data_IF_377094526484
#
_entry.id   IF_377094526484
#
_cell.length_a   1.000
_cell.length_b   1.000
_cell.length_c   1.000
_cell.angle_alpha   90.00
_cell.angle_beta   90.00
_cell.angle_gamma   90.00
#
_symmetry.space_group_name_H-M   'P 1'
#
loop_
_entity.id
_entity.type
_entity.pdbx_description
1 polymer ?
#
# COMPACT_ATOMS: atom_id res chain seq x y z
N UNK A 1 8.96 -26.12 -6.01
CA UNK A 1 7.24 -25.99 -6.11
C UNK A 1 7.13 -27.30 -6.70
N UNK A 2 5.62 -27.72 -5.76
CA UNK A 2 4.82 -28.81 -5.57
C UNK A 2 3.97 -28.78 -7.23
N UNK A 3 3.53 -30.25 -7.81
CA UNK A 3 2.39 -29.95 -8.59
C UNK A 3 1.34 -29.20 -8.36
N UNK A 4 0.83 -28.98 -6.82
CA UNK A 4 -0.11 -28.17 -6.57
C UNK A 4 -0.09 -26.84 -6.42
N UNK A 5 0.82 -26.12 -6.48
CA UNK A 5 1.51 -24.69 -6.61
C UNK A 5 1.07 -24.55 -8.13
N UNK A 6 1.91 -25.37 -8.53
CA UNK A 6 1.52 -25.10 -10.31
C UNK A 6 0.24 -24.93 -11.24
N UNK A 7 -0.83 -26.04 -10.41
CA UNK A 7 -2.58 -26.20 -10.61
C UNK A 7 -2.92 -24.92 -10.07
N UNK A 8 -2.21 -24.19 -8.85
CA UNK A 8 -3.09 -22.94 -8.08
C UNK A 8 -2.62 -21.76 -8.90
N UNK A 9 -1.50 -21.71 -9.50
CA UNK A 9 -1.01 -20.60 -10.42
C UNK A 9 -1.74 -20.51 -11.70
N UNK A 10 -2.24 -21.76 -12.56
CA UNK A 10 -2.56 -22.00 -13.52
C UNK A 10 -4.61 -21.71 -13.03
N UNK A 11 -5.14 -22.03 -11.89
CA UNK A 11 -6.10 -21.66 -12.04
C UNK A 11 -6.09 -20.53 -11.59
N UNK A 12 -5.68 -19.40 -10.58
CA UNK A 12 -5.79 -17.93 -10.77
C UNK A 12 -5.88 -17.43 -12.56
N UNK A 13 -4.25 -17.75 -12.40
CA UNK A 13 -4.83 -17.09 -14.54
C UNK A 13 -6.06 -17.49 -14.95
N UNK A 14 -6.45 -18.63 -15.11
CA UNK A 14 -7.77 -18.88 -15.66
C UNK A 14 -8.75 -18.53 -15.10
N UNK A 15 -9.03 -18.46 -13.80
CA UNK A 15 -10.10 -17.37 -13.54
C UNK A 15 -9.76 -16.13 -13.82
N UNK A 16 -8.55 -15.32 -13.29
CA UNK A 16 -8.29 -13.66 -14.43
C UNK A 16 -8.93 -13.56 -15.49
N UNK A 17 -8.41 -14.95 -16.20
CA UNK A 17 -8.72 -14.89 -17.83
C UNK A 17 -9.93 -14.69 -18.24
N UNK A 18 -11.10 -15.83 -17.03
CA UNK A 18 -12.70 -15.33 -17.37
C UNK A 18 -13.03 -14.11 -16.52
N UNK A 19 -12.84 -13.81 -15.88
CA UNK A 19 -13.45 -12.41 -15.67
C UNK A 19 -12.89 -11.36 -15.91
N UNK A 20 -12.19 -11.38 -16.90
CA UNK A 20 -11.69 -10.24 -17.52
C UNK A 20 -12.97 -9.38 -18.16
N UNK A 21 -13.36 -10.43 -19.06
CA UNK A 21 -14.32 -10.35 -20.32
C UNK A 21 -15.89 -9.53 -19.25
N UNK A 22 -16.21 -9.97 -18.49
CA UNK A 22 -17.48 -9.75 -17.60
C UNK A 22 -17.50 -8.51 -16.93
N UNK A 23 -15.87 -8.47 -16.56
CA UNK A 23 -15.72 -6.94 -15.42
C UNK A 23 -15.39 -5.40 -16.70
N UNK A 24 -15.02 -6.01 -17.79
CA UNK A 24 -14.87 -5.36 -18.97
C UNK A 24 -16.29 -4.98 -19.97
N UNK A 25 -17.08 -5.91 -19.79
CA UNK A 25 -18.37 -5.49 -20.25
C UNK A 25 -19.01 -4.73 -19.58
N UNK A 26 -19.01 -4.67 -17.97
CA UNK A 26 -19.48 -3.90 -16.83
C UNK A 26 -18.98 -2.52 -16.81
N UNK A 27 -18.06 -2.25 -16.95
CA UNK A 27 -16.95 -1.12 -17.06
C UNK A 27 -17.59 -0.40 -18.23
N UNK A 28 -17.39 -0.83 -19.01
CA UNK A 28 -18.15 -0.63 -20.47
C UNK A 28 -19.75 0.22 -20.09
N UNK A 29 -20.83 -0.12 -18.84
CA UNK A 29 -21.77 0.37 -18.70
C UNK A 29 -21.82 1.69 -17.57
N UNK A 30 -20.94 0.96 -16.59
CA UNK A 30 -20.87 2.11 -15.53
C UNK A 30 -20.17 3.12 -16.05
N UNK A 31 -19.03 3.11 -16.84
CA UNK A 31 -18.36 4.78 -17.36
C UNK A 31 -18.70 5.36 -18.50
N UNK A 32 -19.92 5.15 -18.67
CA UNK A 32 -20.92 5.66 -20.12
C UNK A 32 -22.00 6.54 -18.81
N UNK A 33 -22.36 7.31 -19.07
CA UNK A 33 -23.15 8.00 -18.20
C UNK A 33 -24.89 7.76 -18.61
N UNK A 34 -24.95 7.70 -19.29
CA UNK A 34 -26.62 7.37 -20.29
C UNK A 34 -26.45 5.45 -20.06
N UNK A 35 -25.29 4.68 -19.49
CA UNK A 35 -25.37 3.33 -19.42
C UNK A 35 -26.25 2.77 -18.54
N UNK A 36 -26.94 1.91 -18.46
CA UNK A 36 -28.01 1.25 -17.61
C UNK A 36 -27.46 -0.06 -16.87
N UNK A 37 -27.54 -0.25 -15.85
CA UNK A 37 -26.96 -1.60 -14.68
C UNK A 37 -28.05 -2.09 -14.36
N UNK A 38 -27.85 -3.46 -13.90
CA UNK A 38 -29.06 -4.13 -12.91
C UNK A 38 -29.34 -3.47 -11.70
N UNK A 39 -28.74 -2.74 -11.25
CA UNK A 39 -28.03 -1.98 -10.25
C UNK A 39 -28.66 -0.71 -9.96
N UNK A 40 -29.06 -0.18 -11.31
CA UNK A 40 -30.21 0.96 -11.51
C UNK A 40 -31.25 1.50 -10.34
N UNK A 41 -31.92 0.22 -10.12
CA UNK A 41 -33.52 0.53 -9.47
C UNK A 41 -32.70 0.89 -7.60
N UNK A 42 -31.79 0.09 -7.39
CA UNK A 42 -31.21 0.51 -6.04
C UNK A 42 -30.20 1.35 -5.86
N UNK A 43 -29.27 2.06 -6.71
CA UNK A 43 -28.34 2.67 -6.68
C UNK A 43 -28.71 4.22 -7.49
N UNK A 44 -29.42 4.47 -8.47
CA UNK A 44 -29.59 5.21 -9.06
C UNK A 44 -30.78 6.48 -8.44
N UNK A 45 -31.92 5.72 -7.38
CA UNK A 45 -32.24 6.74 -6.09
C UNK A 45 -30.99 7.48 -5.73
N UNK A 46 -30.05 7.10 -5.14
CA UNK A 46 -29.02 7.70 -4.93
C UNK A 46 -27.91 8.54 -5.30
N UNK A 47 -27.84 7.76 -6.59
CA UNK A 47 -26.90 8.48 -7.65
C UNK A 47 -27.24 10.14 -7.90
N UNK A 48 -29.19 9.96 -8.36
CA UNK A 48 -29.73 11.11 -8.34
C UNK A 48 -29.80 12.09 -7.54
N UNK A 49 -30.16 11.25 -6.11
CA UNK A 49 -30.10 12.38 -4.85
C UNK A 49 -28.38 13.08 -4.60
N UNK A 50 -27.54 12.11 -5.01
CA UNK A 50 -26.25 12.99 -4.90
C UNK A 50 -25.87 14.02 -5.91
N UNK A 51 -26.44 13.84 -7.31
CA UNK A 51 -26.39 14.87 -8.00
C UNK A 51 -27.27 15.91 -8.17
N UNK A 52 -28.35 16.39 -7.27
CA UNK A 52 -29.01 16.94 -7.06
C UNK A 52 -28.80 17.96 -5.71
N UNK A 53 -27.91 16.97 -4.54
CA UNK A 53 -27.25 18.02 -3.69
C UNK A 53 -25.98 18.48 -3.56
N UNK A 54 -25.18 17.86 -4.27
CA UNK A 54 -24.21 18.43 -5.26
C UNK A 54 -24.12 19.45 -6.26
N UNK A 55 -25.64 19.11 -6.80
CA UNK A 55 -25.85 20.07 -8.24
C UNK A 55 -24.62 19.76 -9.41
N UNK A 56 -24.51 18.12 -9.56
CA UNK A 56 -24.04 17.92 -10.75
C UNK A 56 -24.63 17.62 -11.65
N UNK A 57 -24.63 18.03 -12.66
CA UNK A 57 -24.78 17.81 -13.99
C UNK A 57 -24.44 16.87 -14.49
N UNK A 58 -24.91 15.63 -14.89
CA UNK A 58 -23.91 14.57 -15.69
C UNK A 58 -23.66 14.35 -16.85
N UNK A 59 -24.45 15.28 -17.52
CA UNK A 59 -24.80 15.88 -18.86
C UNK A 59 -23.76 17.08 -19.70
N UNK A 60 -23.18 17.47 -18.37
CA UNK A 60 -22.37 18.69 -18.68
C UNK A 60 -20.65 17.90 -18.98
N UNK A 61 -20.30 18.02 -20.19
CA UNK A 61 -18.55 17.06 -20.50
C UNK A 61 -18.36 18.69 -20.15
N UNK A 62 -16.43 18.35 -19.61
CA UNK A 62 -15.50 18.74 -18.99
C UNK A 62 -14.68 18.50 -20.39
N UNK A 63 -13.61 19.71 -20.14
CA UNK A 63 -12.53 19.70 -20.92
C UNK A 63 -11.17 19.00 -19.51
N UNK A 64 -10.41 18.46 -20.87
CA UNK A 64 -9.06 18.16 -19.91
C UNK A 64 -8.79 19.05 -18.67
N UNK A 65 -8.42 19.88 -18.56
CA UNK A 65 -7.93 21.21 -17.89
C UNK A 65 -8.68 20.87 -16.93
N UNK A 66 -10.63 21.15 -16.87
CA UNK A 66 -11.43 21.16 -16.26
C UNK A 66 -11.67 19.99 -15.45
N UNK A 67 -11.70 18.85 -16.22
CA UNK A 67 -11.33 17.61 -15.76
C UNK A 67 -10.37 16.66 -14.61
N UNK A 68 -8.90 17.80 -14.84
CA UNK A 68 -7.87 17.79 -14.21
C UNK A 68 -7.79 18.52 -12.75
N UNK A 69 -9.00 19.66 -12.67
CA UNK A 69 -8.77 20.36 -11.84
C UNK A 69 -9.75 20.11 -10.65
N UNK A 70 -11.03 19.61 -11.19
CA UNK A 70 -11.54 18.70 -10.70
C UNK A 70 -11.48 17.87 -9.65
N UNK A 71 -10.32 16.84 -10.24
CA UNK A 71 -9.63 15.80 -9.88
C UNK A 71 -8.61 16.12 -8.34
N UNK A 72 -7.56 17.41 -8.85
CA UNK A 72 -6.92 17.92 -7.89
C UNK A 72 -7.65 18.61 -6.45
N UNK A 73 -8.70 19.28 -6.59
CA UNK A 73 -9.33 19.78 -5.90
C UNK A 73 -10.26 19.20 -4.90
N UNK A 74 -10.56 17.77 -5.46
CA UNK A 74 -11.64 16.80 -4.77
C UNK A 74 -10.20 16.00 -3.64
N UNK A 75 -9.41 15.51 -4.46
CA UNK A 75 -7.93 15.20 -3.57
C UNK A 75 -7.59 15.81 -2.44
N UNK A 76 -7.22 17.63 -2.83
CA UNK A 76 -6.91 18.11 -1.73
C UNK A 76 -7.70 18.52 -0.99
N UNK A 77 -8.92 18.32 -1.13
CA UNK A 77 -9.82 18.26 -0.30
C UNK A 77 -9.99 16.63 1.21
N UNK A 78 -9.72 15.91 0.54
CA UNK A 78 -9.43 14.54 1.00
C UNK A 78 -7.94 14.45 1.91
N UNK A 79 -7.03 15.22 0.93
CA UNK A 79 -5.83 15.38 2.49
C UNK A 79 -6.30 15.84 3.41
N UNK A 80 -6.73 17.13 3.55
CA UNK A 80 -7.50 18.34 3.95
C UNK A 80 -8.21 17.60 5.54
N UNK A 81 -9.58 16.94 5.21
CA UNK A 81 -10.28 16.26 5.77
C UNK A 81 -9.66 15.15 6.19
N UNK A 82 -9.32 14.08 5.99
CA UNK A 82 -8.27 13.21 6.50
C UNK A 82 -7.18 13.37 7.62
N UNK A 83 -6.38 14.49 7.35
CA UNK A 83 -5.52 15.34 8.12
C UNK A 83 -6.05 15.71 9.45
N UNK A 84 -7.07 16.62 9.33
CA UNK A 84 -8.00 16.53 10.53
C UNK A 84 -8.65 15.55 11.31
N UNK A 85 -9.29 14.75 10.28
CA UNK A 85 -9.53 13.68 11.34
C UNK A 85 -8.33 13.03 12.19
N UNK A 86 -7.65 12.58 11.50
CA UNK A 86 -6.43 11.85 12.17
C UNK A 86 -5.45 13.12 13.75
N UNK A 87 -5.75 14.10 13.52
CA UNK A 87 -5.33 15.17 14.37
C UNK A 87 -6.35 15.19 15.03
N UNK A 88 -7.58 15.01 15.28
CA UNK A 88 -8.54 15.43 16.15
C UNK A 88 -9.12 13.78 16.74
N UNK A 89 -8.58 12.85 16.49
CA UNK A 89 -9.06 11.08 16.17
C UNK A 89 -8.84 10.98 18.33
N UNK A 90 -8.32 12.04 18.64
CA UNK A 90 -8.32 11.51 20.48
C UNK A 90 -9.86 11.68 21.35
N UNK A 91 -10.66 13.07 20.64
CA UNK A 91 -12.06 13.84 20.61
C UNK A 91 -13.23 13.09 19.81
N UNK A 92 -12.81 12.11 18.97
CA UNK A 92 -13.93 11.50 17.82
C UNK A 92 -14.35 10.48 18.14
N UNK A 93 -15.54 10.32 18.40
CA UNK A 93 -15.98 8.78 18.59
C UNK A 93 -15.40 7.71 18.29
N UNK A 94 -16.10 6.55 18.26
CA UNK A 94 -15.48 4.71 18.01
C UNK A 94 -13.96 5.00 17.99
N UNK A 95 -13.76 5.88 19.12
CA UNK A 95 -12.03 5.37 20.11
C UNK A 95 -12.09 4.36 21.30
N UNK A 96 -12.45 3.30 21.19
CA UNK A 96 -12.93 2.62 22.61
C UNK A 96 -11.68 2.01 23.27
N UNK A 97 -10.32 2.63 22.66
CA UNK A 97 -8.65 2.52 23.05
C UNK A 97 -8.69 3.88 24.03
N UNK A 98 -9.24 5.15 23.63
CA UNK A 98 -8.71 6.29 23.94
C UNK A 98 -7.56 6.44 23.67
N UNK A 99 -6.87 6.37 22.34
CA UNK A 99 -6.12 6.24 21.44
C UNK A 99 -5.74 8.42 20.86
N UNK A 100 -4.36 8.89 21.31
CA UNK A 100 -4.21 10.06 20.99
C UNK A 100 -4.41 10.52 19.81
N UNK A 101 -4.22 12.26 19.26
CA UNK A 101 -4.49 12.33 17.45
C UNK A 101 -2.98 12.15 17.37
N UNK A 102 -3.04 11.82 16.18
CA UNK A 102 -1.49 11.39 15.45
C UNK A 102 -0.56 12.81 15.86
N UNK A 103 0.75 12.39 15.16
CA UNK A 103 1.70 13.51 15.40
C UNK A 103 1.04 14.60 13.89
N UNK A 104 1.70 15.51 13.83
CA UNK A 104 1.56 16.67 12.82
C UNK A 104 2.33 15.66 11.18
N UNK A 105 3.34 15.41 11.36
CA UNK A 105 4.03 14.47 10.15
C UNK A 105 3.93 13.28 10.13
N UNK A 106 3.01 12.28 10.73
CA UNK A 106 2.35 11.33 10.86
C UNK A 106 0.99 11.23 10.23
N UNK A 107 -0.29 12.09 10.68
CA UNK A 107 -1.68 12.70 10.34
C UNK A 107 -1.23 12.75 8.72
N UNK A 108 0.13 13.82 8.32
CA UNK A 108 0.24 14.47 7.05
C UNK A 108 0.64 13.15 6.12
N UNK A 109 1.43 12.46 6.71
CA UNK A 109 1.84 11.19 5.62
C UNK A 109 0.54 10.23 5.50
N UNK A 110 0.16 10.03 6.46
CA UNK A 110 -1.33 8.73 6.03
C UNK A 110 -2.02 9.26 5.23
N UNK A 111 -2.32 10.73 5.72
CA UNK A 111 -3.60 11.44 5.12
C UNK A 111 -3.14 11.76 3.23
N UNK A 112 -1.75 11.84 2.49
CA UNK A 112 -1.15 12.13 1.27
C UNK A 112 -1.62 10.93 1.14
N UNK A 113 -0.84 9.46 1.74
CA UNK A 113 -0.51 8.26 0.96
C UNK A 113 -1.81 7.74 0.55
N UNK A 114 -2.66 7.95 1.54
CA UNK A 114 -4.35 7.23 1.19
C UNK A 114 -4.94 7.95 0.25
N UNK A 115 -5.08 9.46 0.31
CA UNK A 115 -5.40 9.50 -1.24
C UNK A 115 -4.30 9.49 -2.35
N UNK A 116 -3.34 9.21 -2.49
CA UNK A 116 -2.36 8.91 -3.35
C UNK A 116 -2.96 7.29 -3.85
N UNK A 117 -3.55 6.73 -3.43
CA UNK A 117 -3.74 4.95 -3.31
C UNK A 117 -2.61 3.91 -2.93
N UNK A 118 -2.00 4.35 -1.91
CA UNK A 118 -0.81 4.12 -2.15
C UNK A 118 -0.40 3.48 -0.58
N UNK A 119 -1.51 3.87 0.25
CA UNK A 119 -1.47 3.72 1.63
C UNK A 119 -0.26 3.07 2.18
N UNK A 120 0.92 3.41 1.91
CA UNK A 120 2.41 3.64 2.83
C UNK A 120 1.56 3.77 4.35
N UNK A 121 2.39 2.81 5.52
CA UNK A 121 2.11 2.73 6.98
C UNK A 121 3.07 2.99 7.94
N UNK A 122 3.42 3.76 8.21
CA UNK A 122 4.83 4.12 9.57
C UNK A 122 4.50 4.03 10.75
N UNK A 123 3.02 3.43 10.57
CA UNK A 123 2.64 2.75 11.99
C UNK A 123 1.83 1.66 12.11
N UNK A 124 2.00 1.28 13.36
CA UNK A 124 0.78 0.05 13.70
C UNK A 124 -0.48 0.58 13.53
N UNK A 125 -1.60 -0.22 13.11
CA UNK A 125 -2.91 0.02 13.16
C UNK A 125 -3.39 -0.10 14.60
N UNK A 126 -3.49 -1.81 14.86
CA UNK A 126 -3.87 -1.70 16.02
C UNK A 126 -3.42 -0.92 17.38
N UNK A 127 -2.41 -0.24 17.16
CA UNK A 127 -2.11 0.51 18.20
C UNK A 127 -1.89 2.32 18.50
N UNK A 128 -2.26 2.41 16.43
CA UNK A 128 -2.21 4.02 16.32
C UNK A 128 -3.67 5.20 16.15
N UNK A 129 -4.44 3.79 15.35
CA UNK A 129 -5.86 4.47 14.66
C UNK A 129 -6.94 4.16 15.73
N UNK A 130 -8.18 4.72 15.41
CA UNK A 130 -8.79 4.33 16.25
C UNK A 130 -9.84 4.00 15.15
N UNK A 131 -11.25 3.18 15.61
CA UNK A 131 -11.89 3.11 14.56
C UNK A 131 -12.78 3.73 13.54
N UNK A 132 -13.11 4.97 14.24
CA UNK A 132 -13.43 6.09 13.52
C UNK A 132 -12.47 6.70 12.38
N UNK A 133 -11.16 6.86 12.62
CA UNK A 133 -10.39 7.30 12.00
C UNK A 133 -9.91 5.75 10.60
N UNK A 134 -10.11 4.87 11.10
CA UNK A 134 -10.43 3.48 9.94
C UNK A 134 -11.10 3.72 8.91
N UNK A 135 -12.59 3.69 9.77
CA UNK A 135 -13.75 3.68 8.78
C UNK A 135 -13.81 5.12 8.02
N UNK A 136 -13.55 6.44 8.36
CA UNK A 136 -14.16 7.29 8.44
C UNK A 136 -13.09 8.33 7.20
N UNK A 137 -12.13 8.34 8.33
CA UNK A 137 -10.67 8.94 7.31
C UNK A 137 -9.90 7.87 6.67
N UNK A 138 -9.87 6.45 6.71
CA UNK A 138 -8.73 5.63 5.97
C UNK A 138 -9.54 4.84 4.64
N UNK A 139 -10.57 3.95 5.17
CA UNK A 139 -11.85 3.37 4.52
C UNK A 139 -12.52 4.04 3.13
N UNK A 140 -12.42 5.50 3.73
CA UNK A 140 -13.40 6.12 2.94
C UNK A 140 -12.73 6.66 1.59
N UNK A 141 -10.87 7.13 2.06
CA UNK A 141 -9.98 6.73 0.83
C UNK A 141 -10.09 5.81 0.33
N UNK A 142 -9.98 4.34 0.33
CA UNK A 142 -10.05 3.16 -0.30
C UNK A 142 -10.65 3.53 -1.47
N UNK A 143 -11.96 3.53 -1.11
CA UNK A 143 -13.06 3.88 -2.17
C UNK A 143 -12.76 4.96 -3.15
N UNK A 144 -12.79 6.22 -2.39
CA UNK A 144 -12.53 7.83 -3.80
C UNK A 144 -10.75 7.62 -4.54
N UNK A 145 -9.96 7.29 -3.93
CA UNK A 145 -8.73 6.76 -4.52
C UNK A 145 -8.85 6.07 -5.85
N UNK A 146 -9.34 4.96 -5.70
CA UNK A 146 -9.55 3.62 -6.98
C UNK A 146 -10.56 4.27 -7.58
N UNK A 147 -11.56 4.92 -7.05
CA UNK A 147 -12.48 5.36 -8.41
C UNK A 147 -12.21 6.66 -8.95
N UNK A 148 -11.04 7.66 -8.73
CA UNK A 148 -9.75 8.63 -9.25
C UNK A 148 -9.34 8.20 -10.03
N UNK A 149 -8.81 7.29 -10.04
CA UNK A 149 -7.94 6.29 -10.44
C UNK A 149 -8.11 5.54 -11.45
N UNK A 150 -9.66 4.99 -11.81
CA UNK A 150 -10.27 4.36 -12.64
C UNK A 150 -10.88 5.30 -13.48
N UNK A 151 -11.50 6.69 -12.68
CA UNK A 151 -11.65 7.69 -13.83
C UNK A 151 -10.69 8.25 -14.44
N UNK A 152 -9.62 8.45 -14.32
CA UNK A 152 -8.88 8.86 -15.01
C UNK A 152 -8.50 8.05 -16.38
N UNK A 153 -8.00 6.52 -16.07
CA UNK A 153 -7.93 5.50 -17.13
C UNK A 153 -9.21 5.64 -17.95
N UNK A 154 -10.19 5.78 -17.38
CA UNK A 154 -11.81 6.04 -18.10
C UNK A 154 -11.50 6.98 -19.50
N UNK A 155 -11.10 8.24 -18.35
CA UNK A 155 -11.02 9.45 -19.23
C UNK A 155 -9.86 9.70 -20.75
N UNK A 156 -8.61 8.68 -19.97
CA UNK A 156 -8.18 8.83 -21.03
C UNK A 156 -8.08 7.78 -22.43
N UNK A 157 -8.80 6.58 -21.92
CA UNK A 157 -9.26 5.76 -23.18
C UNK A 157 -10.49 6.39 -23.84
N UNK A 158 -11.05 7.30 -23.05
CA UNK A 158 -12.11 7.90 -24.26
C UNK A 158 -11.12 8.98 -24.97
N UNK A 159 -10.24 9.51 -24.45
CA UNK A 159 -9.14 10.09 -25.43
C UNK A 159 -8.62 10.02 -26.89
N UNK A 160 -8.19 8.86 -26.01
CA UNK A 160 -7.73 7.24 -27.31
C UNK A 160 -9.25 6.80 -28.69
N UNK A 161 -10.30 7.02 -28.24
CA UNK A 161 -11.02 6.53 -28.86
C UNK A 161 -12.34 7.55 -29.39
N UNK A 162 -11.85 8.62 -29.08
CA UNK A 162 -12.93 9.91 -29.49
C UNK A 162 -12.14 10.97 -30.38
N UNK A 163 -12.38 10.82 -31.97
CA UNK A 163 -12.12 11.75 -32.71
C UNK A 163 -12.82 12.89 -32.67
N UNK A 164 -11.63 14.05 -32.15
CA UNK A 164 -11.62 15.57 -32.83
C UNK A 164 -12.87 16.21 -31.81
N UNK A 165 -12.97 15.26 -30.45
CA UNK A 165 -13.28 16.29 -29.30
C UNK A 165 -12.83 16.94 -28.14
N UNK A 166 -12.92 18.00 -27.89
CA UNK A 166 -12.39 18.75 -26.91
C UNK A 166 -12.68 18.24 -25.43
N UNK A 167 -13.22 17.29 -24.99
CA UNK A 167 -14.02 17.06 -24.07
C UNK A 167 -13.92 15.01 -23.67
N UNK A 168 -13.94 14.81 -22.16
CA UNK A 168 -13.18 13.83 -21.80
C UNK A 168 -14.53 12.80 -21.02
N UNK A 169 -15.48 13.33 -20.63
CA UNK A 169 -16.61 13.35 -19.91
C UNK A 169 -16.91 14.36 -18.70
N UNK A 170 -17.20 13.45 -17.44
CA UNK A 170 -17.51 14.31 -16.30
C UNK A 170 -17.07 13.55 -14.92
N UNK A 171 -15.83 14.16 -14.52
CA UNK A 171 -14.97 13.45 -13.10
C UNK A 171 -16.43 13.27 -12.10
N UNK A 172 -17.30 13.84 -11.90
CA UNK A 172 -17.75 13.95 -11.01
C UNK A 172 -19.18 12.62 -10.94
N UNK A 173 -19.20 12.79 -12.09
CA UNK A 173 -20.06 11.54 -12.62
C UNK A 173 -19.32 10.10 -12.86
N UNK A 174 -18.17 10.61 -13.15
CA UNK A 174 -17.35 9.19 -13.13
C UNK A 174 -16.95 8.42 -11.45
N UNK A 175 -16.80 9.58 -10.54
CA UNK A 175 -16.10 9.36 -9.38
C UNK A 175 -17.91 8.48 -8.50
N UNK A 176 -18.82 9.47 -8.96
CA UNK A 176 -19.69 8.89 -8.64
C UNK A 176 -20.32 7.37 -8.58
N UNK A 177 -20.28 7.08 -10.63
CA UNK A 177 -20.69 5.81 -10.54
C UNK A 177 -19.80 4.58 -10.11
N UNK A 178 -18.31 4.93 -10.91
CA UNK A 178 -17.55 4.45 -10.24
C UNK A 178 -17.36 3.45 -8.88
N UNK A 179 -17.90 4.74 -7.85
CA UNK A 179 -18.24 4.08 -6.03
C UNK A 179 -19.33 3.48 -6.38
N UNK A 180 -20.73 3.90 -6.75
CA UNK A 180 -22.35 3.28 -6.40
C UNK A 180 -21.91 2.24 -7.46
N UNK A 181 -21.92 1.95 -7.99
CA UNK A 181 -22.26 0.81 -9.42
C UNK A 181 -21.38 -0.23 -9.40
N UNK A 182 -19.81 0.15 -9.48
CA UNK A 182 -18.59 -1.08 -9.23
C UNK A 182 -18.18 -1.47 -7.77
N UNK A 183 -17.40 -0.02 -7.34
CA UNK A 183 -16.76 -0.71 -6.11
C UNK A 183 -17.86 -1.23 -5.04
N UNK A 184 -18.59 -0.33 -4.33
CA UNK A 184 -19.83 -0.47 -3.54
C UNK A 184 -20.21 -1.86 -3.20
N UNK A 185 -20.74 -1.98 -4.12
CA UNK A 185 -21.52 -3.44 -4.74
C UNK A 185 -20.46 -4.65 -4.67
N UNK A 186 -19.49 -4.82 -5.32
CA UNK A 186 -18.47 -5.92 -5.12
C UNK A 186 -17.86 -5.80 -4.11
N UNK A 187 -17.64 -4.70 -3.06
CA UNK A 187 -17.18 -4.63 -1.83
C UNK A 187 -18.17 -5.62 -0.62
N UNK A 188 -19.34 -5.05 -0.74
CA UNK A 188 -20.01 -5.81 -0.34
C UNK A 188 -19.92 -7.47 -0.53
N UNK A 189 -20.29 -7.94 -1.42
CA UNK A 189 -20.20 -9.24 -1.11
C UNK A 189 -19.01 -9.57 -0.62
N UNK A 190 -17.80 -9.16 -1.89
CA UNK A 190 -16.23 -9.52 -0.64
C UNK A 190 -16.45 -9.73 0.08
N UNK A 191 -16.26 -8.33 1.26
CA UNK A 191 -17.17 -8.24 2.87
C UNK A 191 -17.93 -9.48 3.35
N UNK A 192 -18.84 -9.60 2.98
CA UNK A 192 -19.32 -10.67 3.61
C UNK A 192 -18.91 -11.98 3.03
N UNK A 193 -18.73 -12.30 2.37
CA UNK A 193 -17.43 -13.76 2.15
C UNK A 193 -16.09 -13.21 2.75
N UNK A 194 -15.56 -12.91 3.05
CA UNK A 194 -14.39 -12.70 3.37
C UNK A 194 -14.92 -12.77 5.05
N UNK A 195 -15.89 -12.10 5.55
CA UNK A 195 -16.46 -12.55 7.24
C UNK A 195 -16.78 -14.30 7.33
N UNK A 196 -17.82 -14.69 6.15
CA UNK A 196 -17.50 -16.51 6.23
C UNK A 196 -16.56 -17.31 6.61
N UNK A 197 -15.27 -16.45 6.20
CA UNK A 197 -14.11 -16.72 5.77
C UNK A 197 -13.11 -16.81 6.98
N UNK A 198 -13.89 -16.00 8.39
CA UNK A 198 -13.24 -15.84 9.67
C UNK A 198 -12.69 -14.80 9.60
N UNK A 199 -12.94 -13.41 9.00
CA UNK A 199 -12.52 -11.91 8.99
C UNK A 199 -13.43 -11.37 10.02
N UNK A 200 -12.46 -10.36 11.26
CA UNK A 200 -13.85 -9.52 11.91
C UNK A 200 -14.70 -8.70 11.29
N UNK A 201 -15.46 -7.95 11.79
CA UNK A 201 -16.28 -7.60 11.82
C UNK A 201 -17.57 -6.47 12.43
N UNK A 202 -16.77 -6.22 13.76
CA UNK A 202 -17.06 -5.43 14.65
C UNK A 202 -16.94 -4.14 15.12
N UNK A 203 -17.56 -3.32 16.18
CA UNK A 203 -16.74 -2.35 17.10
C UNK A 203 -16.72 -2.00 17.82
N UNK A 204 -16.01 -3.83 18.86
CA UNK A 204 -16.40 -4.18 20.08
C UNK A 204 -14.72 -3.69 20.60
N UNK A 205 -14.85 -3.60 22.09
CA UNK A 205 -13.58 -3.04 22.81
C UNK A 205 -12.05 -4.06 22.32
N UNK A 206 -11.61 -4.38 22.90
CA UNK A 206 -9.98 -5.17 22.60
C UNK A 206 -10.30 -6.35 23.36
N UNK A 207 -10.56 -7.46 22.93
CA UNK A 207 -10.54 -8.68 23.46
C UNK A 207 -9.74 -8.88 24.50
N UNK A 208 -9.59 -9.00 25.89
CA UNK A 208 -8.52 -9.76 26.60
C UNK A 208 -9.14 -10.80 26.85
N UNK A 209 -7.53 -11.81 26.42
CA UNK A 209 -7.93 -13.32 26.76
C UNK A 209 -6.20 -13.55 27.76
N UNK A 210 -6.64 -14.78 28.17
CA UNK A 210 -5.21 -15.56 29.12
C UNK A 210 -5.66 -16.22 28.23
N UNK A 211 -4.06 -17.04 27.96
CA UNK A 211 -3.44 -17.58 27.42
C UNK A 211 -3.62 -19.16 27.97
N UNK A 212 -3.45 -20.22 27.47
CA UNK A 212 -3.29 -21.55 28.08
C UNK A 212 -2.35 -21.71 29.30
N UNK A 213 -1.02 -20.97 28.87
CA UNK A 213 0.36 -21.00 29.45
C UNK A 213 -0.05 -19.96 30.69
N UNK A 214 -1.15 -19.20 30.65
CA UNK A 214 -1.57 -18.21 31.65
C UNK A 214 -1.26 -16.79 31.70
N UNK A 215 -0.64 -16.44 30.53
CA UNK A 215 -0.08 -15.03 29.87
C UNK A 215 -1.32 -14.31 29.86
N UNK A 216 -1.50 -12.66 29.77
CA UNK A 216 -2.58 -11.73 28.77
C UNK A 216 -1.87 -11.37 27.77
N UNK A 217 -3.07 -11.88 26.80
CA UNK A 217 -2.64 -11.47 25.56
C UNK A 217 -4.43 -10.09 25.15
N UNK A 218 -3.58 -9.34 24.69
CA UNK A 218 -4.88 -8.21 23.96
C UNK A 218 -4.82 -8.18 22.30
N UNK A 219 -6.15 -8.67 22.19
CA UNK A 219 -6.78 -8.80 20.59
C UNK A 219 -7.20 -7.69 19.98
N UNK A 220 -6.48 -7.62 19.29
CA UNK A 220 -7.32 -6.36 18.17
C UNK A 220 -8.88 -6.62 17.50
N UNK A 221 -9.55 -5.75 17.91
CA UNK A 221 -11.00 -6.06 16.95
C UNK A 221 -11.40 -5.08 16.35
N UNK A 222 -12.22 -4.80 15.38
CA UNK A 222 -12.82 -3.55 14.66
C UNK A 222 -13.42 -4.30 13.40
N UNK A 223 -13.61 -3.24 12.60
CA UNK A 223 -14.19 -3.85 11.13
C UNK A 223 -13.36 -4.19 10.11
N UNK A 224 -12.60 -5.08 10.06
CA UNK A 224 -11.45 -5.39 9.35
C UNK A 224 -12.13 -5.54 7.84
N UNK A 225 -12.97 -7.07 7.91
CA UNK A 225 -13.23 -7.52 5.97
C UNK A 225 -13.84 -6.24 5.68
N UNK A 226 -14.50 -5.17 5.80
CA UNK A 226 -15.16 -4.03 5.02
C UNK A 226 -14.09 -3.05 4.38
N UNK A 227 -12.97 -2.87 5.64
CA UNK A 227 -11.55 -1.86 4.98
C UNK A 227 -10.78 -3.10 3.86
N UNK A 228 -10.59 -4.30 4.17
CA UNK A 228 -9.61 -5.41 3.39
C UNK A 228 -10.66 -5.32 2.47
N UNK A 229 -12.44 -5.75 2.30
CA UNK A 229 -12.69 -6.02 0.81
C UNK A 229 -12.28 -4.71 -0.43
N UNK A 230 -12.06 -3.17 0.00
CA UNK A 230 -12.00 -2.24 -0.78
C UNK A 230 -10.44 -2.12 -1.34
N UNK A 231 -9.74 -2.16 -0.14
CA UNK A 231 -8.10 -2.32 0.15
C UNK A 231 -7.91 -3.20 -0.97
N UNK A 232 -8.16 -4.39 -0.85
CA UNK A 232 -7.90 -5.28 -2.23
C UNK A 232 -8.02 -5.30 -3.87
N UNK A 233 -9.57 -5.02 -3.71
CA UNK A 233 -10.59 -4.41 -4.75
C UNK A 233 -10.01 -2.89 -5.51
N UNK A 234 -9.54 -2.22 -4.57
CA UNK A 234 -9.23 -0.50 -5.30
C UNK A 234 -7.49 -1.11 -5.35
N UNK A 235 -7.04 -1.93 -4.97
CA UNK A 235 -5.39 -1.97 -5.18
C UNK A 235 -4.71 -0.72 -4.26
N UNK A 236 -5.38 -0.69 -2.87
CA UNK A 236 -4.72 0.59 -2.32
C UNK A 236 -3.78 -0.19 -1.21
N UNK A 237 -4.06 -1.38 -0.74
CA UNK A 237 -2.79 -2.19 0.15
C UNK A 237 -3.02 -1.52 1.49
N UNK A 238 -3.57 -0.94 1.92
CA UNK A 238 -3.68 -0.32 3.58
C UNK A 238 -4.37 -1.36 4.23
N UNK A 239 -3.22 -2.08 5.10
CA UNK A 239 -3.96 -2.98 6.12
C UNK A 239 -4.86 -1.71 7.66
N UNK A 240 -5.73 -3.16 7.85
CA UNK A 240 -5.84 -2.62 9.61
C UNK A 240 -5.17 -2.92 10.51
N UNK A 241 -4.29 -3.85 10.49
CA UNK A 241 -3.43 -4.06 11.49
C UNK A 241 -2.06 -3.91 11.16
N UNK A 242 -1.11 -3.88 11.82
CA UNK A 242 0.45 -3.69 11.29
C UNK A 242 0.95 -4.57 10.32
N UNK A 243 1.03 -5.92 10.57
CA UNK A 243 1.20 -7.10 9.75
C UNK A 243 0.60 -7.50 8.60
N UNK A 244 -1.26 -6.70 8.24
CA UNK A 244 -1.41 -6.62 6.71
C UNK A 244 -2.36 -7.84 6.69
N UNK A 245 -2.31 -7.94 5.26
CA UNK A 245 -2.47 -9.36 4.92
C UNK A 245 -1.98 -10.70 5.07
N UNK A 246 -0.96 -10.30 6.52
CA UNK A 246 -0.72 -11.79 6.86
C UNK A 246 -1.03 -12.33 8.24
N UNK A 247 -2.19 -11.09 8.65
CA UNK A 247 -2.79 -11.21 9.41
C UNK A 247 -3.96 -12.07 9.78
N UNK A 248 -3.98 -12.97 10.72
CA UNK A 248 -5.06 -14.01 10.68
C UNK A 248 -6.77 -13.14 10.58
N UNK A 249 -7.16 -12.11 10.71
CA UNK A 249 -8.43 -11.54 10.60
C UNK A 249 -8.48 -10.62 9.64
N UNK A 250 -7.52 -10.48 8.68
CA UNK A 250 -7.20 -9.73 7.33
C UNK A 250 -7.34 -10.88 6.35
N UNK A 251 -6.53 -11.93 6.84
CA UNK A 251 -6.17 -12.87 5.61
C UNK A 251 -6.49 -14.62 6.74
N UNK A 252 -7.74 -15.27 6.75
CA UNK A 252 -8.21 -16.34 7.45
C UNK A 252 -7.75 -17.21 6.96
N UNK A 253 -7.74 -18.03 5.93
CA UNK A 253 -7.97 -19.02 4.81
C UNK A 253 -7.24 -18.82 3.63
N UNK A 254 -6.62 -19.84 3.08
CA UNK A 254 -5.74 -19.92 1.46
C UNK A 254 -7.22 -19.53 0.82
N UNK A 255 -8.51 -19.43 0.71
CA UNK A 255 -9.55 -19.71 -0.03
C UNK A 255 -9.55 -18.21 0.05
N UNK A 256 -9.45 -17.32 1.21
CA UNK A 256 -9.85 -15.72 0.97
C UNK A 256 -8.89 -15.35 0.22
N UNK A 257 -7.44 -15.58 0.47
CA UNK A 257 -5.83 -15.79 0.01
C UNK A 257 -6.25 -15.19 -1.41
N UNK A 258 -7.11 -16.31 -2.16
CA UNK A 258 -6.80 -16.47 -3.60
C UNK A 258 -7.88 -15.87 -3.96
N UNK A 259 -8.86 -15.50 -3.15
CA UNK A 259 -9.84 -14.63 -3.82
C UNK A 259 -9.32 -12.69 -3.52
N UNK A 260 -8.67 -12.38 -2.58
CA UNK A 260 -8.01 -11.37 -2.54
C UNK A 260 -7.20 -11.15 -3.93
N UNK A 261 -6.13 -12.44 -3.93
CA UNK A 261 -5.42 -11.79 -5.12
C UNK A 261 -6.11 -11.36 -6.20
N UNK A 262 -7.38 -12.60 -6.70
CA UNK A 262 -8.25 -12.07 -7.62
C UNK A 262 -8.55 -10.73 -7.58
N UNK A 263 -9.06 -10.26 -6.28
CA UNK A 263 -9.42 -8.66 -6.65
C UNK A 263 -9.08 -7.94 -6.62
N UNK A 264 -7.63 -7.98 -6.64
CA UNK A 264 -6.76 -7.23 -7.10
C UNK A 264 -6.38 -7.13 -8.77
N UNK A 265 -6.35 -8.51 -9.07
CA UNK A 265 -6.02 -8.31 -10.67
C UNK A 265 -7.21 -7.74 -11.49
N UNK A 266 -8.26 -8.09 -10.89
CA UNK A 266 -10.00 -7.79 -11.70
C UNK A 266 -10.70 -6.37 -12.16
N UNK A 267 -9.96 -5.59 -11.70
CA UNK A 267 -10.68 -4.25 -11.95
C UNK A 267 -9.43 -3.93 -13.37
N UNK A 268 -7.84 -3.86 -13.10
CA UNK A 268 -6.89 -3.91 -14.08
C UNK A 268 -6.99 -4.81 -15.13
N UNK A 269 -7.28 -5.71 -14.93
CA UNK A 269 -7.83 -7.08 -16.33
C UNK A 269 -8.86 -6.09 -16.80
N UNK A 270 -9.93 -5.79 -15.98
CA UNK A 270 -11.40 -5.57 -17.24
C UNK A 270 -11.21 -4.24 -17.50
N UNK A 271 -10.24 -3.70 -17.40
CA UNK A 271 -9.82 -1.99 -18.27
C UNK A 271 -8.81 -2.15 -19.53
N UNK A 272 -8.50 -3.55 -19.89
CA UNK A 272 -7.83 -3.82 -20.94
C UNK A 272 -9.02 -4.15 -21.54
N UNK A 273 -9.87 -4.91 -21.30
CA UNK A 273 -11.20 -5.19 -22.53
C UNK A 273 -12.03 -4.17 -22.52
N UNK A 274 -12.25 -3.31 -21.66
CA UNK A 274 -12.94 -1.72 -21.64
C UNK A 274 -11.97 -1.09 -22.55
N UNK A 275 -10.75 -0.93 -22.64
CA UNK A 275 -9.96 -0.21 -23.75
C UNK A 275 -10.35 -0.60 -25.16
N UNK A 276 -10.15 -1.92 -25.45
CA UNK A 276 -10.55 -2.34 -26.37
C UNK A 276 -12.00 -2.53 -27.11
N UNK A 277 -13.14 -2.31 -26.54
CA UNK A 277 -14.61 -2.11 -26.61
C UNK A 277 -14.03 -0.63 -27.12
N UNK A 278 -14.22 0.10 -26.65
CA UNK A 278 -13.81 1.80 -26.91
C UNK A 278 -13.20 2.22 -27.59
N UNK A 279 -11.74 1.58 -28.00
CA UNK A 279 -11.67 1.28 -29.49
C UNK A 279 -11.72 0.68 -30.68
N UNK A 280 -12.97 -0.36 -30.52
CA UNK A 280 -13.52 -0.81 -30.99
C UNK A 280 -12.83 -2.36 -31.88
N UNK A 281 -11.35 -2.30 -31.41
CA UNK A 281 -10.75 -3.54 -31.48
C UNK A 281 -10.36 -4.27 -30.25
N UNK A 282 -10.92 -4.98 -30.29
CA UNK A 282 -10.81 -5.93 -29.19
C UNK A 282 -9.37 -6.78 -29.06
N UNK A 283 -8.80 -7.09 -30.46
CA UNK A 283 -7.24 -7.40 -29.91
C UNK A 283 -5.90 -6.44 -29.73
N UNK A 284 -6.19 -5.26 -29.30
CA UNK A 284 -6.02 -3.99 -29.08
C UNK A 284 -5.91 -4.18 -27.46
N UNK A 285 -6.94 -4.50 -26.66
CA UNK A 285 -7.22 -5.00 -25.41
C UNK A 285 -6.46 -6.12 -25.12
N UNK A 286 -6.79 -6.77 -25.72
CA UNK A 286 -5.70 -8.43 -25.49
C UNK A 286 -4.24 -8.00 -25.76
N UNK A 287 -3.82 -7.38 -26.49
CA UNK A 287 -2.44 -7.28 -26.53
C UNK A 287 -2.02 -6.72 -25.37
N UNK A 288 -2.83 -5.34 -24.91
CA UNK A 288 -2.16 -5.07 -23.74
C UNK A 288 -2.38 -5.74 -22.27
N UNK A 289 -3.43 -6.49 -22.28
CA UNK A 289 -3.52 -7.96 -21.41
C UNK A 289 -2.76 -8.79 -21.49
N UNK A 290 -2.36 -9.20 -22.67
CA UNK A 290 -1.12 -10.39 -22.49
C UNK A 290 0.70 -9.80 -22.64
N UNK A 291 0.97 -8.72 -22.66
CA UNK A 291 1.84 -7.55 -22.07
C UNK A 291 2.15 -7.83 -20.87
N UNK A 292 0.89 -7.11 -20.23
CA UNK A 292 1.03 -7.12 -18.88
C UNK A 292 1.44 -8.41 -18.16
N UNK A 293 0.56 -9.60 -19.02
CA UNK A 293 0.23 -11.02 -18.34
C UNK A 293 1.71 -11.50 -18.18
N UNK A 294 2.41 -11.46 -19.18
CA UNK A 294 3.74 -11.83 -19.64
C UNK A 294 5.27 -11.34 -18.85
N UNK A 295 5.18 -10.04 -18.43
CA UNK A 295 5.16 -9.54 -17.25
C UNK A 295 5.63 -10.01 -16.06
N UNK A 296 3.69 -10.62 -15.52
CA UNK A 296 3.84 -10.90 -14.36
C UNK A 296 4.48 -12.37 -14.12
N UNK A 297 4.22 -12.67 -14.91
CA UNK A 297 3.91 -14.00 -15.13
C UNK A 297 6.02 -14.64 -14.59
N UNK A 298 6.67 -13.57 -15.74
CA UNK A 298 7.99 -13.89 -15.83
C UNK A 298 8.22 -13.18 -14.88
N UNK A 299 7.82 -12.24 -13.59
CA UNK A 299 7.99 -11.65 -12.53
C UNK A 299 7.72 -12.97 -11.07
N UNK A 300 6.37 -13.54 -11.35
CA UNK A 300 6.61 -15.08 -10.49
C UNK A 300 7.39 -15.84 -11.00
N UNK A 301 7.37 -16.64 -11.25
CA UNK A 301 8.58 -17.43 -11.84
C UNK A 301 10.04 -17.15 -11.50
N UNK A 302 10.82 -15.69 -11.38
CA UNK A 302 11.47 -15.52 -11.04
C UNK A 302 11.26 -15.68 -9.29
N UNK A 303 10.53 -14.75 -8.35
CA UNK A 303 10.30 -14.55 -7.14
C UNK A 303 10.36 -15.86 -6.70
N UNK A 304 8.82 -17.02 -7.72
CA UNK A 304 8.89 -17.84 -6.78
C UNK A 304 10.53 -19.13 -7.12
N UNK A 305 11.11 -18.74 -8.11
CA UNK A 305 12.37 -19.53 -8.16
C UNK A 305 13.67 -19.59 -6.97
N UNK A 306 13.60 -18.22 -6.59
CA UNK A 306 14.11 -17.86 -5.48
C UNK A 306 13.53 -18.08 -4.60
N UNK A 307 12.08 -17.86 -3.46
CA UNK A 307 11.75 -18.31 -2.36
C UNK A 307 11.56 -19.56 -2.28
N UNK A 308 11.51 -20.70 -3.48
CA UNK A 308 11.72 -22.25 -3.16
C UNK A 308 13.18 -22.66 -3.33
N UNK A 309 14.06 -22.00 -3.13
CA UNK A 309 15.79 -21.72 -3.28
C UNK A 309 16.21 -22.14 -1.99
N UNK A 310 15.03 -21.76 -0.99
CA UNK A 310 15.22 -21.48 0.64
C UNK A 310 16.55 -20.43 1.00
N UNK A 311 16.63 -20.46 2.65
CA UNK A 311 18.08 -20.16 2.95
C UNK A 311 18.93 -21.13 2.96
N UNK A 312 20.15 -20.86 2.35
CA UNK A 312 21.31 -22.50 2.99
C UNK A 312 21.86 -22.15 4.21
N UNK A 313 21.57 -21.55 5.29
CA UNK A 313 21.76 -21.41 6.29
C UNK A 313 20.54 -22.51 6.94
N UNK A 314 19.67 -22.45 6.73
CA UNK A 314 18.46 -23.56 7.22
C UNK A 314 19.10 -24.69 6.77
N UNK A 315 19.42 -24.80 5.42
CA UNK A 315 19.84 -26.05 5.06
C UNK A 315 20.99 -26.96 5.64
N UNK A 316 22.11 -25.61 5.81
CA UNK A 316 23.04 -26.14 6.51
C UNK A 316 22.90 -26.87 8.38
N UNK A 317 21.69 -26.30 8.23
CA UNK A 317 21.15 -25.94 9.99
C UNK A 317 20.44 -27.55 9.97
N UNK A 318 20.11 -28.44 8.83
CA UNK A 318 19.35 -29.61 8.79
C UNK A 318 17.87 -28.99 8.97
N UNK A 319 17.43 -27.84 9.38
CA UNK A 319 16.18 -27.31 9.11
C UNK A 319 15.40 -27.48 7.48
N UNK A 320 14.94 -28.63 7.52
CA UNK A 320 14.22 -28.49 6.27
C UNK A 320 13.08 -27.33 5.97
N UNK A 321 13.47 -27.24 4.58
CA UNK A 321 12.24 -26.06 4.11
C UNK A 321 10.86 -26.44 4.27
N UNK A 322 10.75 -26.13 5.47
CA UNK A 322 8.95 -25.78 6.12
C UNK A 322 8.41 -24.82 4.87
N UNK A 323 7.48 -25.07 4.10
CA UNK A 323 6.43 -23.68 3.73
C UNK A 323 5.89 -23.21 5.16
N UNK A 324 6.04 -21.75 4.91
CA UNK A 324 5.90 -20.71 6.26
C UNK A 324 4.32 -21.12 6.46
N UNK A 325 3.38 -21.52 5.85
CA UNK A 325 1.87 -21.82 6.33
C UNK A 325 1.85 -22.96 7.28
N UNK A 326 2.34 -23.83 7.03
CA UNK A 326 2.24 -25.52 7.33
C UNK A 326 1.91 -25.29 8.99
N UNK A 327 3.32 -24.81 10.06
CA UNK A 327 2.74 -24.99 11.32
C UNK A 327 2.05 -24.84 11.99
N UNK A 328 0.93 -24.07 11.86
CA UNK A 328 -0.34 -23.89 12.08
C UNK A 328 -1.26 -25.00 12.57
N UNK A 329 -0.98 -25.54 10.99
CA UNK A 329 -2.38 -26.99 11.13
C UNK A 329 -1.28 -28.19 11.31
N UNK A 330 -0.29 -28.09 11.47
CA UNK A 330 0.61 -29.23 11.90
C UNK A 330 0.54 -29.55 13.50
N UNK A 331 0.74 -28.79 14.23
CA UNK A 331 0.03 -28.57 15.74
C UNK A 331 -1.28 -28.92 15.72
N UNK A 332 -2.32 -29.04 15.36
CA UNK A 332 -3.42 -29.57 15.51
C UNK A 332 -3.27 -30.80 15.26
N UNK A 333 -2.81 -31.41 14.23
CA UNK A 333 -2.73 -32.73 14.08
C UNK A 333 -1.70 -33.63 14.69
N UNK A 334 -0.44 -33.18 15.26
CA UNK A 334 0.13 -33.84 16.61
C UNK A 334 -0.53 -34.08 17.70
N UNK A 335 -1.64 -32.89 17.65
CA UNK A 335 -2.38 -32.90 19.50
C UNK A 335 -3.52 -34.23 19.14
N UNK A 336 -4.20 -34.50 17.71
CA UNK A 336 -5.37 -34.99 17.57
C UNK A 336 -4.93 -36.82 17.25
N UNK A 337 -3.22 -37.00 17.14
CA UNK A 337 -3.09 -38.29 17.32
C UNK A 337 -2.11 -38.96 18.60
N UNK A 338 -2.50 -37.86 19.31
CA UNK A 338 -1.69 -38.39 20.84
C UNK A 338 -2.93 -38.51 21.53
N UNK A 339 -3.95 -38.22 21.47
CA UNK A 339 -5.51 -38.95 21.94
C UNK A 339 -6.18 -40.18 21.41
N UNK A 340 -5.38 -40.71 20.53
CA UNK A 340 -5.34 -41.77 19.78
C UNK A 340 -4.40 -43.00 20.28
N UNK A 341 -3.78 -42.79 20.88
CA UNK A 341 -2.63 -43.68 21.82
C UNK A 341 -3.42 -44.46 22.82
N UNK A 342 -3.75 -45.43 23.44
CA UNK A 342 -4.47 -46.30 24.24
C UNK A 342 -3.43 -46.53 25.63
N UNK A 343 -3.72 -45.56 26.57
CA UNK A 343 -2.80 -45.73 27.53
C UNK A 343 -2.55 -46.89 28.65
N UNK A 344 -1.72 -47.40 28.45
CA UNK A 344 -1.37 -48.89 28.98
C UNK A 344 -1.29 -48.14 30.35
N UNK A 345 -2.22 -48.65 31.62
CA UNK A 345 -1.95 -48.82 32.76
C UNK A 345 -0.98 -49.70 33.41
N UNK A 346 -0.10 -49.37 33.38
CA UNK A 346 1.08 -50.22 33.76
C UNK A 346 1.11 -49.64 35.52
N UNK A 347 0.28 -50.44 36.59
CA UNK A 347 0.83 -50.34 38.06
C UNK A 347 1.54 -50.15 38.20
N UNK A 348 2.46 -49.23 38.70
CA UNK A 348 4.09 -49.39 39.54
C UNK A 348 3.62 -48.78 40.96
N UNK A 349 3.55 -48.38 42.10
CA UNK A 349 2.93 -48.17 43.71
C UNK A 349 4.38 -47.75 43.85
N UNK A 350 5.54 -47.15 44.09
CA UNK A 350 6.86 -47.23 44.82
C UNK A 350 7.10 -45.67 45.22
N UNK A 351 6.98 -45.72 46.55
CA UNK A 351 7.08 -44.39 47.74
C UNK A 351 8.44 -43.81 47.31
N UNK A 352 8.29 -42.39 47.49
CA UNK A 352 9.22 -41.45 48.09
C UNK A 352 8.73 -40.35 48.75
N UNK A 353 8.23 -40.38 49.84
CA UNK A 353 10.10 -40.17 51.02
C UNK A 353 10.23 -39.26 51.57
N UNK A 354 9.55 -38.15 52.05
CA UNK A 354 9.17 -37.00 52.77
C UNK A 354 10.73 -36.96 53.74
N UNK A 355 11.95 -36.62 52.86
CA UNK A 355 13.11 -35.37 53.71
C UNK A 355 13.99 -35.02 52.84
N UNK A 356 14.61 -33.62 53.39
CA UNK A 356 15.68 -32.96 52.21
C UNK A 356 15.34 -31.78 52.45
N UNK A 357 15.04 -30.77 53.53
CA UNK A 357 15.08 -29.24 53.64
C UNK A 357 16.52 -28.90 53.93
N UNK A 358 17.05 -28.43 52.68
CA UNK A 358 18.25 -27.75 53.03
C UNK A 358 19.07 -27.24 51.88
N UNK A 359 19.29 -25.91 51.82
CA UNK A 359 20.48 -25.33 50.89
C UNK A 359 20.16 -25.36 49.64
N UNK A 360 19.68 -24.55 48.58
CA UNK A 360 20.10 -23.50 47.81
C UNK A 360 19.68 -21.74 47.44
N UNK A 361 19.30 -21.24 48.65
CA UNK A 361 18.89 -20.15 48.39
C UNK A 361 20.62 -19.51 48.40
N UNK A 362 20.78 -18.86 47.34
CA UNK A 362 21.96 -17.86 47.01
C UNK A 362 22.05 -17.26 45.98
N UNK A 363 21.75 -15.61 45.59
CA UNK A 363 22.14 -15.39 44.49
C UNK A 363 21.43 -15.32 43.34
N UNK A 364 20.03 -14.18 43.53
CA UNK A 364 19.30 -13.66 42.31
C UNK A 364 18.68 -12.26 42.93
N UNK A 365 19.31 -11.53 43.39
CA UNK A 365 18.99 -10.09 43.58
C UNK A 365 18.97 -9.06 42.93
N UNK A 366 18.37 -8.63 41.89
CA UNK A 366 18.25 -7.52 40.97
C UNK A 366 16.84 -7.28 40.44
N UNK A 367 15.64 -7.08 40.43
CA UNK A 367 14.93 -6.30 39.42
C UNK A 367 15.33 -4.91 39.14
N UNK A 368 15.33 -4.22 38.00
CA UNK A 368 15.44 -2.87 37.83
C UNK A 368 13.83 -2.55 36.59
N UNK A 369 12.96 -1.96 37.34
CA UNK A 369 11.44 -1.48 36.68
C UNK A 369 11.78 -0.14 35.85
N UNK A 370 11.44 -0.24 34.69
CA UNK A 370 11.16 0.93 34.19
C UNK A 370 11.79 1.16 32.88
N UNK A 371 11.15 1.83 31.61
CA UNK A 371 11.58 2.04 30.08
C UNK A 371 13.27 2.32 29.54
N UNK A 372 13.23 1.24 28.62
CA UNK A 372 14.13 1.00 27.84
C UNK A 372 13.94 -0.03 26.54
N UNK A 373 13.57 0.88 25.55
CA UNK A 373 13.83 0.36 24.66
C UNK A 373 14.72 -0.77 23.93
N UNK A 374 15.14 -2.07 23.67
CA UNK A 374 15.91 -3.25 23.10
C UNK A 374 16.91 -2.49 22.33
N UNK A 375 18.14 -2.42 22.61
CA UNK A 375 19.31 -1.92 22.07
C UNK A 375 19.24 -2.24 20.95
N UNK A 376 19.37 -3.70 20.85
CA UNK A 376 19.15 -4.69 19.19
C UNK A 376 18.01 -3.15 18.18
N UNK A 377 16.95 -3.54 18.89
CA UNK A 377 16.13 -2.45 17.62
C UNK A 377 16.19 -1.57 17.09
N UNK A 378 17.25 -0.27 18.61
CA UNK A 378 18.41 0.85 17.83
C UNK A 378 19.46 0.46 17.03
N UNK A 379 19.93 -1.07 17.06
CA UNK A 379 21.14 -0.81 16.26
C UNK A 379 20.26 -1.40 14.59
N UNK A 380 19.46 -1.88 14.50
CA UNK A 380 18.51 -2.59 13.13
C UNK A 380 18.51 -0.93 12.33
N UNK A 381 17.71 -0.26 12.79
CA UNK A 381 17.11 1.06 12.54
C UNK A 381 18.37 2.10 11.79
N UNK A 382 19.69 1.85 12.77
CA UNK A 382 20.74 2.44 12.29
C UNK A 382 21.15 2.04 11.18
N UNK A 383 21.19 0.31 11.10
CA UNK A 383 21.97 -0.31 9.79
C UNK A 383 20.94 -0.25 8.56
N UNK A 384 19.74 0.05 8.87
CA UNK A 384 18.91 0.29 7.66
C UNK A 384 19.28 1.94 6.95
N UNK A 385 18.54 2.43 8.22
CA UNK A 385 19.03 4.08 7.92
C UNK A 385 20.77 4.58 7.15
N UNK A 386 21.46 3.32 7.78
CA UNK A 386 22.90 4.27 6.73
C UNK A 386 22.81 3.11 5.95
N UNK A 387 22.30 2.25 5.33
CA UNK A 387 21.99 1.72 4.33
C UNK A 387 21.09 2.25 2.79
N UNK A 388 20.47 2.93 3.50
CA UNK A 388 19.75 3.64 2.86
C UNK A 388 20.04 5.03 2.41
N UNK A 389 20.82 5.71 3.05
CA UNK A 389 22.12 7.18 2.87
C UNK A 389 22.88 6.70 1.75
N UNK A 390 23.31 5.28 2.08
CA UNK A 390 24.75 4.93 1.15
C UNK A 390 23.96 4.54 -0.34
N UNK A 391 22.45 4.00 -0.39
CA UNK A 391 22.22 3.93 -1.61
C UNK A 391 21.61 5.20 -2.35
N UNK A 392 21.27 6.00 -1.53
CA UNK A 392 21.24 7.48 -1.88
C UNK A 392 22.36 8.16 -2.87
N UNK A 393 23.47 7.81 -2.11
CA UNK A 393 24.45 8.72 -2.30
C UNK A 393 24.86 7.88 -3.94
N UNK A 394 24.94 6.53 -4.09
CA UNK A 394 25.23 5.74 -4.99
C UNK A 394 24.56 6.29 -6.44
N UNK A 395 23.24 6.69 -6.01
CA UNK A 395 22.34 6.92 -7.01
C UNK A 395 22.20 8.93 -7.91
N UNK A 396 22.83 9.06 -6.30
CA UNK A 396 23.43 10.69 -7.11
C UNK A 396 24.78 10.90 -7.94
N UNK A 397 25.77 9.99 -7.41
CA UNK A 397 27.23 9.79 -7.95
C UNK A 397 26.73 9.29 -9.87
N UNK A 398 26.08 8.66 -9.90
CA UNK A 398 25.57 8.10 -11.58
C UNK A 398 24.89 9.01 -11.84
N UNK A 399 24.07 9.80 -12.08
CA UNK A 399 23.10 10.80 -12.63
C UNK A 399 23.75 12.19 -12.93
N UNK A 400 24.77 12.23 -12.82
CA UNK A 400 25.46 13.54 -13.53
C UNK A 400 26.83 13.64 -13.59
N UNK A 401 26.94 13.70 -14.98
CA UNK A 401 28.43 13.82 -15.49
C UNK A 401 28.05 15.33 -16.26
N UNK A 402 28.68 16.14 -15.78
CA UNK A 402 29.54 17.50 -16.37
C UNK A 402 30.31 18.30 -15.72
N UNK A 403 32.01 18.72 -15.65
CA UNK A 403 32.62 19.54 -14.90
C UNK A 403 32.38 20.28 -13.37
N UNK A 404 30.78 20.37 -13.04
CA UNK A 404 30.76 20.98 -11.34
C UNK A 404 31.59 20.24 -10.55
N UNK A 405 31.76 19.06 -10.46
CA UNK A 405 32.91 18.12 -9.49
C UNK A 405 34.37 18.10 -9.32
N UNK A 406 34.46 19.10 -10.37
CA UNK A 406 35.82 18.87 -10.68
C UNK A 406 36.51 19.96 -9.74
N UNK A 407 35.79 20.90 -9.54
CA UNK A 407 35.74 22.70 -9.05
C UNK A 407 35.68 22.02 -7.36
N UNK A 408 34.37 21.06 -6.67
CA UNK A 408 34.17 20.84 -5.83
C UNK A 408 35.39 19.81 -4.50
N UNK A 409 35.78 18.68 -5.77
CA UNK A 409 36.62 18.02 -5.33
C UNK A 409 38.38 18.79 -5.08
N UNK A 410 38.94 19.88 -5.83
CA UNK A 410 39.70 20.46 -5.29
C UNK A 410 39.56 21.64 -3.95
N UNK A 411 38.13 21.78 -3.44
CA UNK A 411 38.29 22.55 -2.08
C UNK A 411 37.81 21.68 -0.85
N UNK A 412 37.40 20.48 -1.13
CA UNK A 412 37.76 19.23 -0.27
C UNK A 412 39.05 18.75 -0.13
N UNK A 413 39.77 18.48 -0.83
CA UNK A 413 41.14 17.95 -1.04
C UNK A 413 42.33 18.96 0.03
N UNK A 414 41.95 20.59 -0.16
CA UNK A 414 42.60 21.37 0.37
C UNK A 414 42.14 21.75 1.38
N UNK A 415 40.68 21.10 2.15
CA UNK A 415 40.39 21.22 3.46
C UNK A 415 40.94 19.86 4.29
N UNK A 416 41.65 19.05 4.07
CA UNK A 416 41.87 17.47 4.36
C UNK A 416 43.15 18.03 4.49
N UNK A 417 44.07 18.12 3.41
CA UNK A 417 45.39 19.07 3.73
C UNK A 417 45.44 19.79 5.12
N UNK A 418 44.79 20.87 5.74
CA UNK A 418 44.44 21.96 6.75
C UNK A 418 44.66 20.90 7.70
N UNK A 419 43.71 19.55 8.02
CA UNK A 419 43.41 18.96 9.41
C UNK A 419 44.62 17.88 9.82
N UNK A 420 45.58 17.94 9.13
CA UNK A 420 46.62 17.13 9.28
C UNK A 420 47.93 17.49 9.90
N UNK A 421 47.99 18.91 9.70
CA UNK A 421 49.28 19.68 10.30
C UNK A 421 49.01 21.11 10.25
N UNK A 422 48.87 21.57 12.15
CA UNK A 422 48.87 23.00 12.16
C UNK A 422 49.76 24.15 11.87
N UNK A 423 50.59 23.76 11.79
CA UNK A 423 52.19 24.68 12.00
C UNK A 423 52.11 25.49 10.69
N UNK A 424 51.63 24.53 9.70
CA UNK A 424 51.66 25.54 8.23
C UNK A 424 50.86 26.39 7.69
N UNK A 425 51.36 27.53 8.24
CA UNK A 425 50.36 29.10 8.43
C UNK A 425 51.02 30.27 8.09
N UNK A 426 52.18 30.38 7.05
CA UNK A 426 52.69 31.40 6.28
C UNK A 426 53.18 31.48 4.87
N UNK A 427 52.15 31.70 4.20
CA UNK A 427 52.70 32.50 3.34
C UNK A 427 51.80 32.98 1.99
N UNK A 428 51.33 34.03 1.33
CA UNK A 428 50.20 34.63 0.65
C UNK A 428 50.57 34.02 -0.90
N UNK A 429 49.50 33.78 -1.38
CA UNK A 429 49.58 33.36 -3.00
C UNK A 429 50.08 34.64 -3.91
N UNK A 430 49.97 34.54 -5.05
CA UNK A 430 50.59 35.53 -6.22
C UNK A 430 49.72 36.25 -7.22
N UNK A 431 49.36 37.51 -6.93
CA UNK A 431 48.33 38.27 -7.92
C UNK A 431 48.34 37.95 -9.36
N UNK A 432 47.44 38.13 -9.58
CA UNK A 432 47.00 37.91 -11.25
C UNK A 432 46.13 39.21 -11.62
N UNK A 433 46.33 40.31 -12.62
CA UNK A 433 46.64 41.70 -13.11
C UNK A 433 44.83 41.85 -13.20
N UNK A 434 44.37 43.22 -13.22
CA UNK A 434 43.06 43.86 -13.15
C UNK A 434 43.16 44.12 -15.22
N UNK A 435 41.83 44.76 -15.51
CA UNK A 435 41.36 45.18 -16.30
C UNK A 435 40.26 45.98 -16.50
N UNK A 436 39.73 47.16 -16.75
CA UNK A 436 38.89 47.94 -16.36
C UNK A 436 37.97 48.77 -18.16
N UNK A 437 37.53 49.35 -17.82
CA UNK A 437 36.45 49.72 -17.09
C UNK A 437 35.23 49.59 -17.76
N UNK A 438 34.05 51.04 -18.71
CA UNK A 438 33.06 51.14 -18.48
C UNK A 438 31.83 50.99 -19.06
N UNK A 439 30.81 51.12 -19.21
CA UNK A 439 29.34 50.90 -19.83
C UNK A 439 29.51 53.41 -20.63
N UNK A 440 28.58 53.09 -21.65
CA UNK A 440 27.77 54.29 -22.54
C UNK A 440 27.42 54.41 -23.29
N UNK A 441 26.70 54.96 -23.86
CA UNK A 441 25.54 55.46 -25.23
C UNK A 441 26.20 56.11 -26.10
N UNK A 442 25.07 55.75 -27.23
CA UNK A 442 24.77 56.67 -27.98
C UNK A 442 24.24 56.43 -29.53
N UNK A 443 23.11 57.15 -29.63
CA UNK A 443 22.63 56.59 -30.98
C UNK A 443 22.79 56.51 -32.28
N UNK A 444 21.35 55.74 -33.07
CA UNK A 444 21.05 56.31 -34.28
C UNK A 444 22.20 56.01 -35.86
N UNK A 445 21.32 55.08 -36.93
CA UNK A 445 21.06 55.97 -38.28
C UNK A 445 20.46 54.75 -38.80
N UNK A 446 19.72 55.42 -40.07
CA UNK A 446 18.87 55.04 -40.78
C UNK A 446 19.25 53.87 -41.66
N UNK A 447 18.67 53.13 -42.65
CA UNK A 447 18.62 52.66 -44.11
C UNK A 447 17.09 51.59 -44.03
N UNK A 448 16.09 52.35 -45.38
CA UNK A 448 15.34 51.27 -45.54
C UNK A 448 15.78 50.64 -47.18
N UNK A 449 15.06 49.37 -47.24
CA UNK A 449 14.53 49.66 -48.65
C UNK A 449 14.08 47.64 -48.57
N UNK A 450 12.39 47.88 -48.75
CA UNK A 450 11.80 46.70 -49.26
C UNK A 450 12.05 46.67 -51.22
N UNK A 451 11.06 45.99 -51.91
CA UNK A 451 10.48 44.37 -52.05
C UNK A 451 11.17 43.46 -52.91
N UNK A 452 10.46 42.26 -53.14
CA UNK A 452 10.49 41.52 -54.01
C UNK A 452 10.46 40.24 -54.09
N UNK A 453 9.60 38.86 -53.76
CA UNK A 453 8.84 38.25 -54.62
C UNK A 453 7.82 37.53 -53.40
#
# INVERSE_FOLDING_TARGET
MKTNDWLQFALFLGCLAVITKPVGLYLVRVLDPDGRTWLDQVVGPVERFVYRFLKIDPRREQGWKEYTFSMLAFSFAGVVFTYAILRLQGILPLNRQSLPGLSHHLAFNTAVSFTTNTNWQSYGGEGTMSYFSQVVGLAYHNFVSAAVGIGIAAAFVRAIARSSTKTLGNFWTDLVRITGYLLLPICLVLAIFLVTQGMIQNFDPYTKAITLEGAEQVIAQGPMASQVAIKMLGTNGGGFVNANAAHPFENPTPLSNFVQMLSIFAIGSGLTWYLGRMVKNQAHGWAVWSAMMALFIAGVLVCARFEAAGNPVHHGLGVAAVDGEARCLQGQREYADRDHQPRHQGEDQREWGSDGRSDLTASCKRCPTKDREPEWQRQQQNHEWRAEVKFSERKSVNAHGTDADRAIGAELDGRRARERNPDAAHDPPPAKRHKHEPPDTKRAECRTRDPGR
#
